data_IF_827783013865
#
_entry.id   IF_827783013865
#
_cell.length_a   1.000
_cell.length_b   1.000
_cell.length_c   1.000
_cell.angle_alpha   90.00
_cell.angle_beta   90.00
_cell.angle_gamma   90.00
#
_symmetry.space_group_name_H-M   'P 1'
#
loop_
_entity.id
_entity.type
_entity.pdbx_description
1 polymer ?
#
# COMPACT_ATOMS: atom_id res chain seq x y z
N UNK A 1 3.07 4.76 4.62
CA UNK A 1 2.84 4.52 3.30
C UNK A 1 1.67 5.87 2.61
N UNK A 2 2.56 6.07 1.94
CA UNK A 2 2.05 7.44 1.04
C UNK A 2 1.89 7.17 -0.12
N UNK A 3 0.93 7.35 -1.33
CA UNK A 3 0.80 7.67 -2.72
C UNK A 3 2.19 8.95 -3.43
N UNK A 4 2.70 7.62 -4.35
CA UNK A 4 3.56 8.23 -4.99
C UNK A 4 3.55 9.94 -5.07
N UNK A 5 2.52 10.14 -5.70
CA UNK A 5 2.14 11.70 -6.25
C UNK A 5 2.63 12.44 -5.17
N UNK A 6 2.72 11.99 -3.79
CA UNK A 6 2.63 12.53 -2.36
C UNK A 6 3.96 13.02 -2.04
N UNK A 7 4.56 11.26 -2.34
CA UNK A 7 6.22 11.25 -2.02
C UNK A 7 6.62 12.06 -3.28
N UNK A 8 6.79 12.31 -4.54
CA UNK A 8 7.37 13.41 -5.31
C UNK A 8 7.14 14.64 -4.72
N UNK A 9 5.55 15.12 -4.12
CA UNK A 9 5.42 16.56 -4.06
C UNK A 9 6.52 16.64 -2.60
N UNK A 10 6.84 15.65 -1.85
CA UNK A 10 7.37 15.89 -0.89
C UNK A 10 9.20 15.83 -0.79
N UNK A 11 8.85 15.36 -2.20
CA UNK A 11 10.86 15.35 -2.55
C UNK A 11 11.26 16.82 -3.03
N UNK A 12 10.02 17.75 -3.75
CA UNK A 12 10.33 18.66 -3.93
C UNK A 12 10.33 19.54 -3.09
N UNK A 13 9.67 19.76 -2.06
CA UNK A 13 9.26 20.76 -0.91
C UNK A 13 10.44 21.24 -0.47
N UNK A 14 10.55 22.72 -0.52
CA UNK A 14 11.84 23.58 -0.13
C UNK A 14 11.32 24.62 0.86
N UNK A 15 12.27 24.85 2.02
CA UNK A 15 12.49 25.95 2.52
C UNK A 15 13.69 26.86 1.83
N UNK A 16 13.56 28.04 1.55
CA UNK A 16 14.30 29.39 1.34
C UNK A 16 15.41 28.70 0.08
N UNK A 17 14.95 27.59 -0.67
CA UNK A 17 15.81 26.60 -1.73
C UNK A 17 16.56 26.05 -1.46
N UNK A 18 16.31 25.43 -0.05
CA UNK A 18 16.91 24.06 0.35
C UNK A 18 15.50 22.61 0.62
N UNK A 19 16.30 21.34 -0.01
CA UNK A 19 14.75 20.66 -0.24
C UNK A 19 15.10 20.06 1.68
N UNK A 20 13.77 20.23 1.61
CA UNK A 20 13.58 19.46 2.97
C UNK A 20 13.86 17.63 3.22
N UNK A 21 12.87 17.48 2.44
CA UNK A 21 12.66 15.77 2.36
C UNK A 21 13.96 15.21 1.34
N UNK A 22 14.17 15.62 0.29
CA UNK A 22 14.70 15.27 -0.73
C UNK A 22 15.74 13.93 -0.25
N UNK A 23 16.93 14.74 0.07
CA UNK A 23 17.85 13.79 1.16
C UNK A 23 17.94 12.47 1.60
N UNK A 24 16.60 13.17 2.34
CA UNK A 24 16.91 12.26 3.42
C UNK A 24 15.89 10.83 2.68
N UNK A 25 15.05 10.80 1.96
CA UNK A 25 14.46 9.86 1.11
C UNK A 25 14.97 9.75 0.08
N UNK A 26 15.88 9.92 -0.54
CA UNK A 26 16.89 9.31 -1.41
C UNK A 26 18.01 8.92 -0.98
N UNK A 27 18.56 9.20 0.19
CA UNK A 27 20.09 8.52 0.41
C UNK A 27 19.49 7.30 1.45
N UNK A 28 18.37 7.22 2.51
CA UNK A 28 18.18 6.78 3.47
C UNK A 28 16.95 5.73 3.51
N UNK A 29 16.05 6.27 2.73
CA UNK A 29 14.43 6.26 2.72
C UNK A 29 13.65 6.13 3.46
N UNK A 30 14.03 7.32 3.86
CA UNK A 30 12.93 8.36 5.28
C UNK A 30 11.99 9.29 5.18
N UNK A 31 11.53 9.36 6.13
CA UNK A 31 10.98 10.51 5.87
C UNK A 31 10.62 10.87 7.20
N UNK A 32 11.40 11.72 8.13
CA UNK A 32 11.42 12.19 9.64
C UNK A 32 12.38 11.05 10.14
N UNK A 33 12.82 10.18 9.71
CA UNK A 33 13.74 9.05 10.04
C UNK A 33 12.63 7.58 10.51
N UNK A 34 11.54 7.70 10.19
CA UNK A 34 10.60 6.67 10.04
C UNK A 34 10.72 6.42 8.28
N UNK A 35 10.91 4.86 7.99
CA UNK A 35 10.91 4.41 7.10
C UNK A 35 9.07 4.40 5.92
N UNK A 36 9.41 4.82 5.03
CA UNK A 36 8.20 5.12 4.20
C UNK A 36 7.94 4.13 3.45
N UNK A 37 6.90 3.51 3.00
CA UNK A 37 6.55 2.90 1.01
C UNK A 37 5.60 3.02 0.32
N UNK A 38 5.99 3.91 -0.82
CA UNK A 38 4.75 3.64 -1.59
C UNK A 38 3.95 2.99 -2.29
N UNK A 39 2.49 3.69 -2.20
CA UNK A 39 1.13 2.39 -2.74
C UNK A 39 0.52 3.46 -3.27
N UNK A 40 -0.23 3.06 -4.96
CA UNK A 40 -1.45 3.55 -5.19
C UNK A 40 -2.73 2.55 -4.91
N UNK A 41 -2.60 2.33 -3.82
CA UNK A 41 -3.55 2.06 -2.68
C UNK A 41 -3.87 2.76 -1.59
N UNK A 42 -3.33 3.73 -1.17
CA UNK A 42 -3.72 4.93 -0.72
C UNK A 42 -4.06 6.35 -1.06
N UNK A 43 -5.30 6.53 -0.41
CA UNK A 43 -5.57 7.85 -2.19
C UNK A 43 -4.61 8.75 -1.65
N UNK A 44 -4.70 9.99 -2.73
CA UNK A 44 -3.58 11.09 -2.76
C UNK A 44 -4.17 11.98 -1.76
N UNK A 45 -5.06 12.09 -0.94
CA UNK A 45 -5.61 12.80 -0.14
C UNK A 45 -5.19 12.44 1.22
N UNK A 46 -4.92 11.19 1.71
CA UNK A 46 -4.30 10.44 3.20
C UNK A 46 -2.82 10.31 3.13
N UNK A 47 -2.68 10.01 3.80
CA UNK A 47 -1.31 9.88 4.49
C UNK A 47 -1.39 9.04 5.55
N UNK A 48 -0.64 7.93 5.44
CA UNK A 48 -1.42 6.48 7.12
C UNK A 48 0.33 6.50 7.64
N UNK A 49 0.49 6.59 8.53
CA UNK A 49 1.26 5.95 9.44
C UNK A 49 1.29 5.05 10.06
N UNK A 50 1.98 3.80 10.52
CA UNK A 50 2.37 3.13 11.44
C UNK A 50 3.56 3.15 12.20
N UNK A 51 3.40 3.09 13.84
CA UNK A 51 4.31 3.15 14.50
C UNK A 51 4.85 1.68 14.45
N UNK A 52 4.16 0.54 13.90
CA UNK A 52 4.61 -0.86 14.19
C UNK A 52 3.98 -2.18 12.87
N UNK A 53 3.94 -2.24 11.89
CA UNK A 53 3.47 -3.24 10.71
C UNK A 53 3.20 -4.33 11.35
N UNK A 54 3.82 -4.89 12.23
CA UNK A 54 3.22 -6.33 12.82
C UNK A 54 2.18 -6.16 13.80
N UNK A 55 1.63 -5.28 13.97
CA UNK A 55 0.15 -4.93 14.37
C UNK A 55 -0.96 -5.27 13.51
N UNK A 56 -0.63 -5.36 12.35
CA UNK A 56 -1.52 -6.10 10.83
C UNK A 56 -1.05 -7.04 11.18
N UNK A 57 -2.15 -7.72 11.24
CA UNK A 57 -2.53 -9.44 10.64
C UNK A 57 -2.92 -9.35 9.35
N UNK A 58 -1.88 -10.54 9.01
CA UNK A 58 -2.48 -10.47 7.56
C UNK A 58 -2.75 -12.21 7.13
N UNK A 59 -3.67 -13.20 7.40
CA UNK A 59 -3.91 -14.34 7.11
C UNK A 59 -4.16 -14.57 5.47
N UNK A 60 -3.59 -15.73 4.91
CA UNK A 60 -3.52 -16.25 3.14
C UNK A 60 -3.81 -17.78 3.48
N UNK A 61 -5.10 -17.74 3.05
CA UNK A 61 -5.03 -19.01 2.46
C UNK A 61 -4.42 -19.70 1.45
N UNK A 62 -3.25 -20.71 1.72
CA UNK A 62 -2.06 -20.48 0.10
C UNK A 62 -2.14 -21.43 -0.68
N UNK A 63 -3.95 -21.95 -0.27
CA UNK A 63 -3.85 -22.97 -1.45
C UNK A 63 -5.05 -21.80 -2.67
N UNK A 64 -4.09 -22.06 -3.76
CA UNK A 64 -4.72 -21.69 -4.70
C UNK A 64 -5.96 -22.39 -5.86
N UNK A 65 -7.31 -22.83 -5.65
CA UNK A 65 -8.49 -23.42 -5.71
C UNK A 65 -8.27 -22.32 -7.34
N UNK A 66 -8.61 -23.54 -8.63
CA UNK A 66 -8.72 -23.03 -9.48
C UNK A 66 -10.71 -23.67 -9.86
N UNK A 67 -11.14 -22.44 -9.79
CA UNK A 67 -12.54 -22.89 -9.85
C UNK A 67 -13.48 -22.87 -11.26
N UNK A 68 -13.56 -24.27 -11.78
CA UNK A 68 -14.36 -24.19 -13.04
C UNK A 68 -13.74 -23.52 -14.23
N UNK A 69 -13.86 -24.11 -15.00
CA UNK A 69 -13.44 -23.63 -16.48
C UNK A 69 -14.96 -23.85 -17.04
N UNK A 70 -15.74 -22.80 -17.69
CA UNK A 70 -17.02 -22.96 -18.02
C UNK A 70 -16.83 -22.74 -19.32
N UNK A 71 -16.48 -23.92 -20.69
CA UNK A 71 -16.56 -23.41 -21.75
C UNK A 71 -18.02 -23.32 -22.59
N UNK A 72 -18.53 -21.91 -22.44
CA UNK A 72 -20.04 -21.33 -23.19
C UNK A 72 -19.86 -22.05 -24.97
N UNK A 73 -19.93 -23.08 -25.27
CA UNK A 73 -20.07 -23.52 -26.59
C UNK A 73 -20.72 -22.51 -27.76
N UNK A 74 -21.47 -21.42 -27.07
CA UNK A 74 -22.05 -20.63 -27.81
C UNK A 74 -21.68 -19.32 -28.26
N UNK A 75 -20.41 -19.01 -27.11
CA UNK A 75 -19.51 -17.97 -27.89
C UNK A 75 -18.01 -17.75 -27.59
N UNK A 76 -17.56 -19.35 -28.20
CA UNK A 76 -16.01 -20.09 -28.29
C UNK A 76 -15.23 -19.40 -26.98
N UNK A 77 -15.94 -19.31 -25.48
CA UNK A 77 -14.89 -18.60 -24.89
C UNK A 77 -14.47 -19.52 -23.54
N UNK A 78 -13.44 -19.56 -22.94
CA UNK A 78 -13.48 -20.47 -21.55
C UNK A 78 -13.05 -19.10 -20.51
N UNK A 79 -13.88 -19.22 -19.31
CA UNK A 79 -13.74 -18.30 -18.57
C UNK A 79 -12.68 -19.18 -17.29
N UNK A 80 -11.66 -18.67 -17.00
CA UNK A 80 -11.08 -19.28 -15.83
C UNK A 80 -11.05 -18.54 -14.76
N UNK A 81 -11.62 -19.23 -12.97
CA UNK A 81 -11.71 -18.22 -12.17
C UNK A 81 -10.87 -19.07 -11.31
N UNK A 82 -9.90 -18.09 -10.71
CA UNK A 82 -8.74 -17.71 -9.50
C UNK A 82 -9.59 -18.15 -8.11
N UNK A 83 -9.91 -18.47 -7.19
CA UNK A 83 -9.69 -17.76 -5.76
C UNK A 83 -8.71 -18.44 -4.94
N UNK A 84 -8.55 -16.97 -4.25
CA UNK A 84 -7.45 -17.05 -3.23
C UNK A 84 -8.25 -16.43 -1.62
N UNK A 85 -8.39 -17.02 -0.63
CA UNK A 85 -9.13 -16.25 0.86
C UNK A 85 -7.77 -15.43 1.55
N UNK A 86 -8.21 -14.12 1.82
CA UNK A 86 -7.65 -13.98 2.87
C UNK A 86 -8.25 -13.06 3.58
N UNK A 87 -7.75 -12.77 4.87
CA UNK A 87 -8.76 -11.81 5.58
C UNK A 87 -7.39 -11.32 7.03
N UNK A 88 -7.92 -10.11 7.29
CA UNK A 88 -6.92 -8.84 7.68
C UNK A 88 -7.41 -8.61 8.79
N UNK A 89 -6.46 -8.16 9.99
CA UNK A 89 -7.26 -7.66 11.21
C UNK A 89 -5.94 -6.63 11.70
N UNK A 90 -6.57 -5.81 12.29
CA UNK A 90 -5.60 -4.46 13.14
C UNK A 90 -5.25 -5.59 14.60
N UNK A 91 -4.61 -5.60 14.90
CA UNK A 91 -4.08 -6.16 16.70
C UNK A 91 -4.17 -4.77 17.33
N UNK A 92 -3.44 -4.15 17.36
CA UNK A 92 -3.75 -2.59 17.63
C UNK A 92 -4.02 -1.36 16.94
N UNK A 93 -5.55 -1.34 17.13
CA UNK A 93 -5.40 0.29 15.59
C UNK A 93 -4.76 1.37 16.50
N UNK A 94 -4.50 1.64 17.84
CA UNK A 94 -4.03 2.56 17.87
C UNK A 94 -2.30 2.55 17.60
N UNK A 95 -1.74 1.92 16.78
CA UNK A 95 -0.28 1.74 16.11
C UNK A 95 -0.57 2.57 14.69
N UNK A 96 -1.60 3.00 14.26
CA UNK A 96 -1.85 3.41 12.86
C UNK A 96 -2.74 4.73 13.19
N UNK A 97 -2.27 5.76 12.32
CA UNK A 97 -2.98 6.57 12.07
C UNK A 97 -3.13 6.93 10.79
N UNK A 98 -3.79 7.95 10.29
CA UNK A 98 -3.50 8.72 9.23
C UNK A 98 -4.29 10.20 9.31
N UNK A 99 -3.26 10.82 8.62
CA UNK A 99 -4.24 12.36 8.02
C UNK A 99 -4.53 12.07 6.84
N UNK A 100 -5.72 13.44 6.92
CA UNK A 100 -6.51 13.39 5.35
C UNK A 100 -6.31 14.87 5.53
N UNK A 101 -6.22 15.69 3.97
CA UNK A 101 -6.19 16.85 3.42
C UNK A 101 -6.96 17.05 2.67
#
# INVERSE_FOLDING_TARGET
MIHPTRATALMQLKDTGIFIFRQEMLDKGTIRGFPFVMTTRVPVTRITFSADWRQYLYGIDEDLILSEHNTRAEYDETTIRAIVKGDFKLRQPKAFSSITY
#
